data_IF_536833832961
#
_entry.id   IF_536833832961
#
_cell.length_a   1.000
_cell.length_b   1.000
_cell.length_c   1.000
_cell.angle_alpha   90.00
_cell.angle_beta   90.00
_cell.angle_gamma   90.00
#
_symmetry.space_group_name_H-M   'P 1'
#
loop_
_entity.id
_entity.type
_entity.pdbx_description
1 polymer ?
#
# COMPACT_ATOMS: atom_id res chain seq x y z
N UNK A 1 29.61 -4.34 41.81
CA UNK A 1 31.10 -3.85 42.37
C UNK A 1 31.15 -2.57 43.28
N UNK A 2 31.51 -2.81 44.68
CA UNK A 2 31.75 -2.17 45.58
C UNK A 2 32.30 -1.03 45.62
N UNK A 3 31.56 -0.13 45.20
CA UNK A 3 31.37 1.93 45.29
C UNK A 3 31.84 2.20 46.33
N UNK A 4 31.18 1.77 47.58
CA UNK A 4 30.98 2.93 48.93
C UNK A 4 32.34 2.76 49.88
N UNK A 5 33.51 1.69 49.68
CA UNK A 5 34.20 1.32 50.79
C UNK A 5 35.34 2.14 49.86
N UNK A 6 35.67 2.31 48.70
CA UNK A 6 36.72 3.25 48.44
C UNK A 6 36.57 4.90 48.84
N UNK A 7 35.39 5.46 48.92
CA UNK A 7 35.01 6.76 49.08
C UNK A 7 35.33 7.51 49.85
N UNK A 8 35.13 6.38 51.36
CA UNK A 8 35.04 6.79 52.68
C UNK A 8 37.18 6.76 53.09
N UNK A 9 37.61 5.97 52.44
CA UNK A 9 39.29 6.09 52.39
C UNK A 9 39.93 7.37 51.70
N UNK A 10 39.15 8.04 50.83
CA UNK A 10 39.65 8.52 50.00
C UNK A 10 39.07 10.16 51.41
N UNK A 11 37.90 10.14 51.78
CA UNK A 11 37.69 11.12 52.58
C UNK A 11 38.59 11.57 54.10
N UNK A 12 39.22 10.37 54.59
CA UNK A 12 39.66 10.15 55.54
C UNK A 12 41.57 10.32 55.28
N UNK A 13 41.49 10.68 53.97
CA UNK A 13 43.11 10.93 53.79
C UNK A 13 43.27 12.49 53.25
N UNK A 14 41.71 13.18 53.05
CA UNK A 14 41.46 14.75 52.51
C UNK A 14 41.73 15.21 53.96
N UNK A 15 41.04 14.72 55.30
CA UNK A 15 40.74 14.63 56.06
C UNK A 15 41.71 15.20 57.43
N UNK A 16 42.72 14.50 56.78
CA UNK A 16 44.15 14.74 57.19
C UNK A 16 45.64 16.07 57.00
N UNK A 17 45.05 16.69 55.42
CA UNK A 17 45.73 17.85 55.29
C UNK A 17 45.73 19.09 55.92
N UNK A 18 46.57 19.81 56.58
CA UNK A 18 46.88 20.78 57.14
C UNK A 18 46.77 22.03 56.32
N UNK A 19 46.61 22.04 55.17
CA UNK A 19 46.92 22.78 54.20
C UNK A 19 45.29 23.43 53.52
N UNK A 20 44.73 24.50 54.28
CA UNK A 20 43.22 24.85 54.03
C UNK A 20 43.44 25.23 52.15
N UNK A 21 44.18 25.84 51.60
CA UNK A 21 44.03 26.17 50.03
C UNK A 21 43.80 24.69 49.17
N UNK A 22 44.48 23.33 49.53
CA UNK A 22 44.05 23.04 48.95
C UNK A 22 42.63 21.81 49.06
N UNK A 23 42.45 21.99 50.48
CA UNK A 23 40.79 21.75 50.44
C UNK A 23 40.07 22.37 50.31
N UNK A 24 40.16 23.90 49.87
CA UNK A 24 39.25 24.52 48.91
C UNK A 24 39.30 23.97 47.77
N UNK A 25 40.66 23.58 46.85
CA UNK A 25 40.23 23.42 45.85
C UNK A 25 39.71 22.20 45.45
N UNK A 26 40.08 20.92 46.29
CA UNK A 26 39.19 19.44 45.98
C UNK A 26 38.20 19.67 46.07
N UNK A 27 37.77 20.57 46.92
CA UNK A 27 36.19 20.12 47.73
C UNK A 27 35.76 21.32 46.28
N UNK A 28 36.15 22.35 45.70
CA UNK A 28 36.20 22.69 44.33
C UNK A 28 35.57 22.34 43.15
N UNK A 29 36.65 21.34 43.06
CA UNK A 29 36.68 20.20 41.72
C UNK A 29 35.93 18.84 42.13
N UNK A 30 35.46 18.57 43.54
CA UNK A 30 34.85 17.87 43.93
C UNK A 30 33.11 18.27 43.57
N UNK A 31 33.01 19.46 43.81
CA UNK A 31 31.99 20.19 43.61
C UNK A 31 31.54 20.94 42.22
N UNK A 32 32.74 21.18 41.46
CA UNK A 32 32.71 21.11 39.93
C UNK A 32 32.36 19.71 39.48
N UNK A 33 32.63 18.62 39.94
CA UNK A 33 32.42 17.03 39.17
C UNK A 33 31.14 16.92 39.59
N UNK A 34 30.37 16.82 40.47
CA UNK A 34 29.33 16.86 41.03
C UNK A 34 28.11 17.48 40.00
N UNK A 35 28.48 18.88 39.62
CA UNK A 35 28.07 20.00 38.94
C UNK A 35 28.10 19.52 37.23
N UNK A 36 28.78 18.75 36.88
CA UNK A 36 29.18 18.37 35.62
C UNK A 36 28.30 17.38 35.01
N UNK A 37 27.83 16.06 36.03
CA UNK A 37 26.58 15.23 36.44
C UNK A 37 25.33 15.76 36.45
N UNK A 38 25.25 16.76 35.01
CA UNK A 38 23.42 17.54 35.00
C UNK A 38 23.06 16.16 34.31
N UNK A 39 22.34 15.32 35.12
CA UNK A 39 21.48 14.09 34.35
C UNK A 39 20.70 15.06 33.42
N UNK A 40 20.65 14.76 32.48
CA UNK A 40 19.79 15.41 30.91
C UNK A 40 18.71 14.98 30.98
N UNK A 41 17.74 15.36 31.62
CA UNK A 41 16.35 15.60 32.08
C UNK A 41 15.66 15.15 30.10
N UNK A 42 15.45 13.79 30.77
CA UNK A 42 14.75 13.24 28.96
C UNK A 42 13.21 13.91 29.41
N UNK A 43 13.09 14.75 28.28
CA UNK A 43 11.66 15.17 28.08
C UNK A 43 10.99 14.10 27.17
N UNK A 44 10.07 13.36 28.38
CA UNK A 44 8.75 12.61 27.78
C UNK A 44 7.47 13.51 27.55
N UNK A 45 7.60 14.78 26.86
CA UNK A 45 6.33 15.12 26.50
C UNK A 45 5.89 14.12 25.31
N UNK A 46 5.02 14.82 24.79
CA UNK A 46 4.41 13.76 24.02
C UNK A 46 4.43 14.42 22.00
N UNK A 47 4.56 13.66 21.22
CA UNK A 47 4.71 14.19 19.93
C UNK A 47 3.34 14.81 19.72
N UNK A 48 3.42 15.76 18.13
CA UNK A 48 2.05 16.28 17.60
C UNK A 48 1.93 15.73 16.52
N UNK A 49 0.82 14.56 16.45
CA UNK A 49 0.36 13.69 15.47
C UNK A 49 -0.30 14.42 14.39
N UNK A 50 0.19 14.29 13.09
CA UNK A 50 -1.27 14.44 12.07
C UNK A 50 -1.54 13.16 11.51
N UNK A 51 -2.77 13.46 10.90
CA UNK A 51 -3.08 12.25 9.85
C UNK A 51 -3.83 12.69 8.65
N UNK A 52 -3.88 12.62 7.40
CA UNK A 52 -4.96 12.80 6.47
C UNK A 52 -5.93 12.10 6.60
N UNK A 53 -7.00 13.38 6.20
CA UNK A 53 -8.62 13.32 6.21
C UNK A 53 -9.24 13.23 4.96
N UNK A 54 -9.79 12.23 4.39
CA UNK A 54 -10.42 12.38 3.53
C UNK A 54 -9.57 12.88 1.87
N UNK A 55 -8.65 12.24 2.12
CA UNK A 55 -7.33 12.16 0.92
C UNK A 55 -7.10 11.25 0.05
N UNK A 56 -6.87 10.30 0.67
CA UNK A 56 -6.95 8.81 -0.08
C UNK A 56 -8.06 7.94 0.01
N UNK A 57 -7.72 7.12 -0.90
CA UNK A 57 -8.61 5.96 -1.04
C UNK A 57 -8.21 4.70 -0.22
N UNK A 58 -6.77 4.40 -0.48
CA UNK A 58 -5.94 3.36 -0.53
C UNK A 58 -5.02 3.95 1.08
N UNK A 59 -4.76 4.77 1.38
CA UNK A 59 -4.02 4.87 2.20
C UNK A 59 -4.51 6.40 3.47
N UNK A 60 -3.49 6.09 4.86
CA UNK A 60 -3.83 7.53 5.34
C UNK A 60 -2.30 7.44 6.01
N UNK A 61 -1.95 8.80 5.33
CA UNK A 61 -0.42 9.74 5.22
C UNK A 61 -0.62 10.27 7.12
N UNK A 62 0.50 9.86 7.64
CA UNK A 62 0.95 10.17 9.48
C UNK A 62 2.17 10.28 8.93
N UNK A 63 1.89 11.85 10.12
CA UNK A 63 3.49 12.74 10.28
C UNK A 63 3.24 13.26 11.75
N UNK A 64 4.29 13.31 12.24
CA UNK A 64 4.79 14.01 14.06
C UNK A 64 6.00 14.91 13.98
N UNK A 65 5.95 15.37 15.28
CA UNK A 65 7.33 16.22 15.29
C UNK A 65 8.58 15.42 15.91
N UNK A 66 9.51 16.05 15.30
CA UNK A 66 10.76 14.89 15.69
C UNK A 66 10.66 15.29 16.98
N UNK A 67 11.31 14.33 18.15
CA UNK A 67 11.31 14.77 19.26
C UNK A 67 13.43 14.50 19.45
N UNK A 68 14.16 15.47 20.14
CA UNK A 68 15.59 14.95 20.40
C UNK A 68 15.95 14.22 21.23
N UNK A 69 16.54 13.01 20.60
CA UNK A 69 17.37 12.15 21.11
C UNK A 69 16.81 10.89 21.19
N UNK A 70 15.29 11.10 20.77
CA UNK A 70 14.44 9.93 20.18
C UNK A 70 15.03 8.97 19.09
N UNK A 71 15.30 7.64 19.56
CA UNK A 71 15.63 7.06 18.75
C UNK A 71 14.50 6.06 17.43
N UNK A 72 13.30 6.29 17.58
CA UNK A 72 12.35 5.03 17.36
C UNK A 72 11.16 5.84 17.78
N UNK A 73 9.41 5.90 17.12
CA UNK A 73 8.27 6.07 17.19
C UNK A 73 7.55 4.60 17.71
N UNK A 74 6.75 4.40 18.50
CA UNK A 74 5.85 3.56 18.66
C UNK A 74 4.70 4.27 17.84
N UNK A 75 3.57 3.57 16.69
CA UNK A 75 2.36 4.15 16.64
C UNK A 75 1.69 2.95 16.37
N UNK A 76 0.49 3.48 17.31
CA UNK A 76 -0.62 2.61 17.55
C UNK A 76 -1.97 3.32 17.08
N UNK A 77 -2.83 2.35 16.31
CA UNK A 77 -4.10 2.36 15.54
C UNK A 77 -5.11 1.50 16.27
N UNK A 78 -6.07 2.07 16.11
CA UNK A 78 -7.54 1.25 16.43
C UNK A 78 -8.34 1.20 15.23
N UNK A 79 -8.39 -0.09 15.15
CA UNK A 79 -9.39 -0.13 13.49
C UNK A 79 -10.96 0.33 13.83
N UNK A 80 -11.39 0.55 12.99
CA UNK A 80 -13.29 1.00 12.86
C UNK A 80 -13.65 0.98 14.17
N UNK A 81 -14.15 2.36 14.88
CA UNK A 81 -15.15 2.09 16.43
C UNK A 81 -15.82 3.77 15.69
N UNK A 82 -16.85 3.85 15.25
CA UNK A 82 -17.65 5.39 15.16
C UNK A 82 -18.04 5.25 16.91
N UNK A 83 -17.28 6.36 17.55
CA UNK A 83 -17.29 6.56 18.81
C UNK A 83 -17.16 7.56 19.50
N UNK A 84 -17.78 8.47 20.56
CA UNK A 84 -18.29 9.53 21.28
C UNK A 84 -17.18 9.93 21.73
N UNK A 85 -16.28 8.75 22.25
CA UNK A 85 -14.96 9.08 23.29
C UNK A 85 -14.12 8.18 22.29
N UNK A 86 -12.84 8.51 21.92
CA UNK A 86 -11.99 7.79 21.35
C UNK A 86 -11.03 7.74 21.86
N UNK A 87 -10.96 8.72 23.17
CA UNK A 87 -9.30 8.41 24.34
C UNK A 87 -9.60 6.89 24.60
N UNK A 88 -10.67 6.55 24.98
CA UNK A 88 -10.34 5.15 25.75
C UNK A 88 -10.93 3.72 24.82
N UNK A 89 -10.38 4.40 23.49
CA UNK A 89 -10.31 3.01 22.72
C UNK A 89 -9.00 1.94 22.55
N UNK A 90 -9.02 0.64 22.42
CA UNK A 90 -7.85 -0.26 22.37
C UNK A 90 -7.17 0.02 21.42
N UNK A 91 -6.07 0.57 21.24
CA UNK A 91 -5.24 0.69 20.02
C UNK A 91 -4.32 -0.07 20.48
N UNK A 92 -3.89 -1.02 18.97
CA UNK A 92 -3.32 -2.09 18.73
C UNK A 92 -1.61 -1.45 17.83
N UNK A 93 -0.35 -1.72 18.30
CA UNK A 93 0.80 -1.24 17.94
C UNK A 93 0.72 -1.95 16.49
N UNK A 94 1.07 -1.35 15.67
CA UNK A 94 1.08 -0.57 14.40
C UNK A 94 2.33 -1.15 14.05
N UNK A 95 3.62 -0.69 14.47
CA UNK A 95 4.77 -0.83 14.62
C UNK A 95 5.64 0.22 15.49
N UNK A 96 7.04 0.08 15.08
CA UNK A 96 8.38 0.96 15.66
C UNK A 96 8.91 1.59 14.77
N UNK A 97 8.95 3.00 14.28
CA UNK A 97 9.17 3.46 13.01
C UNK A 97 10.61 4.38 13.45
N UNK A 98 11.51 4.47 12.89
CA UNK A 98 12.76 5.13 12.89
C UNK A 98 12.80 7.02 12.05
N UNK A 99 11.57 6.99 11.03
CA UNK A 99 11.09 8.12 10.51
C UNK A 99 9.79 9.03 11.36
N UNK A 100 9.85 10.27 10.88
CA UNK A 100 8.60 10.93 11.38
C UNK A 100 7.61 10.87 10.54
N UNK A 101 7.54 10.13 9.66
CA UNK A 101 6.26 9.81 8.92
C UNK A 101 6.41 8.34 8.43
N UNK A 102 4.84 8.33 8.33
CA UNK A 102 4.33 7.08 7.65
C UNK A 102 3.21 6.87 7.36
N UNK A 103 2.66 5.77 6.39
CA UNK A 103 1.90 5.15 5.49
C UNK A 103 1.08 4.28 5.67
N UNK A 104 -0.18 4.42 6.23
CA UNK A 104 -0.90 3.34 6.58
C UNK A 104 -1.41 2.71 5.18
N UNK A 105 -0.85 1.81 4.89
CA UNK A 105 -1.48 1.26 3.61
C UNK A 105 -2.49 0.06 3.52
N UNK A 106 -2.82 -0.38 5.33
CA UNK A 106 -3.75 -1.12 5.72
C UNK A 106 -4.72 -1.06 6.34
N UNK A 107 -5.48 -0.22 5.16
CA UNK A 107 -6.99 0.29 5.65
C UNK A 107 -7.53 0.16 4.54
N UNK A 108 -8.82 -0.01 4.58
CA UNK A 108 -10.10 0.05 3.84
C UNK A 108 -11.10 1.07 3.58
N UNK A 109 -11.46 1.51 2.24
CA UNK A 109 -11.43 2.53 1.87
C UNK A 109 -13.01 3.20 2.68
N UNK A 110 -13.07 4.75 2.15
CA UNK A 110 -14.45 4.58 3.08
C UNK A 110 -14.69 4.95 4.93
N UNK A 111 -13.30 4.04 5.19
CA UNK A 111 -13.17 3.82 6.68
C UNK A 111 -12.60 5.03 7.24
N UNK A 112 -13.10 4.83 8.79
CA UNK A 112 -11.87 6.08 9.55
C UNK A 112 -10.90 5.02 10.81
N UNK A 113 -10.08 6.24 10.80
CA UNK A 113 -9.25 5.22 12.26
C UNK A 113 -8.34 6.47 13.14
N UNK A 114 -8.19 5.57 14.08
CA UNK A 114 -7.81 7.22 15.29
C UNK A 114 -6.05 6.47 15.11
N UNK A 115 -5.23 6.87 15.75
CA UNK A 115 -3.75 6.68 15.81
C UNK A 115 -3.37 7.80 17.24
N UNK A 116 -2.19 7.22 17.83
CA UNK A 116 -1.09 7.25 18.51
C UNK A 116 0.45 7.22 18.53
N UNK A 117 1.17 8.03 18.74
CA UNK A 117 2.47 7.57 18.49
C UNK A 117 2.86 8.19 20.01
N UNK A 118 3.71 7.23 20.25
CA UNK A 118 5.04 8.01 21.02
C UNK A 118 6.38 7.57 20.79
N UNK A 119 7.66 8.33 21.24
CA UNK A 119 8.69 8.19 21.21
C UNK A 119 9.67 7.19 22.05
N UNK A 120 10.77 6.14 21.48
CA UNK A 120 11.49 5.75 22.38
C UNK A 120 12.81 6.08 22.29
N UNK A 121 13.33 6.32 23.40
CA UNK A 121 14.88 6.70 23.23
C UNK A 121 15.96 5.23 23.38
N UNK A 122 17.03 5.74 23.17
CA UNK A 122 17.86 4.26 22.78
C UNK A 122 17.67 3.39 24.54
N UNK A 123 17.45 3.76 25.89
CA UNK A 123 17.43 3.14 26.77
C UNK A 123 16.08 2.37 27.29
N UNK A 124 15.32 2.35 26.02
CA UNK A 124 13.98 2.16 26.23
C UNK A 124 12.80 2.88 26.53
N UNK A 125 13.48 3.68 27.44
CA UNK A 125 12.34 4.56 27.97
C UNK A 125 11.52 5.57 27.14
N UNK A 126 10.54 5.81 27.23
CA UNK A 126 9.22 6.24 25.99
C UNK A 126 8.97 7.37 26.88
N UNK A 127 8.35 8.05 25.67
CA UNK A 127 7.44 9.68 25.67
C UNK A 127 6.05 9.10 25.91
N UNK A 128 5.38 10.46 26.85
CA UNK A 128 4.02 10.13 26.81
C UNK A 128 3.24 10.36 25.20
N UNK A 129 2.30 9.39 25.03
CA UNK A 129 1.46 9.13 23.84
C UNK A 129 0.78 10.91 23.55
N UNK A 130 1.30 10.79 21.84
CA UNK A 130 0.42 11.95 21.29
C UNK A 130 -1.13 11.81 22.00
N UNK A 131 -1.62 12.89 21.76
CA UNK A 131 -3.05 13.28 21.54
C UNK A 131 -3.75 11.91 20.42
N UNK A 132 -4.92 11.68 20.96
CA UNK A 132 -5.32 10.89 19.91
C UNK A 132 -6.00 11.72 18.28
N UNK A 133 -5.12 11.42 17.04
CA UNK A 133 -5.48 11.85 16.02
C UNK A 133 -6.42 10.93 15.00
N UNK A 134 -7.47 11.44 14.83
CA UNK A 134 -8.40 10.91 13.50
C UNK A 134 -8.11 10.74 12.36
N UNK A 135 -8.12 9.92 11.67
CA UNK A 135 -7.64 9.69 10.03
C UNK A 135 -8.37 8.86 9.36
N UNK A 136 -8.80 9.20 8.15
CA UNK A 136 -9.87 8.55 7.50
C UNK A 136 -9.79 8.21 5.91
N UNK A 137 -10.17 7.52 5.43
CA UNK A 137 -10.08 7.13 3.77
C UNK A 137 -11.24 7.92 2.94
N UNK A 138 -11.21 8.53 1.81
CA UNK A 138 -12.41 8.30 0.99
C UNK A 138 -12.83 7.38 0.59
N UNK A 139 -14.05 6.85 -0.38
CA UNK A 139 -14.70 5.78 -0.62
C UNK A 139 -13.72 5.56 -2.34
N UNK A 140 -13.32 4.46 -2.60
CA UNK A 140 -12.78 4.25 -3.39
C UNK A 140 -13.39 3.98 -4.99
N UNK A 141 -13.18 4.75 -5.62
CA UNK A 141 -13.84 4.79 -7.34
C UNK A 141 -12.82 4.02 -8.11
N UNK A 142 -13.78 3.44 -9.03
CA UNK A 142 -13.25 3.03 -10.13
C UNK A 142 -11.65 3.82 -10.92
N UNK A 143 -12.04 5.03 -10.93
CA UNK A 143 -10.98 6.19 -11.69
C UNK A 143 -9.43 5.77 -9.96
N UNK A 144 -9.83 6.29 -9.79
CA UNK A 144 -8.66 6.07 -7.95
C UNK A 144 -7.81 4.44 -7.92
N UNK A 145 -8.96 3.50 -8.18
CA UNK A 145 -8.55 2.45 -7.96
C UNK A 145 -7.87 1.85 -9.43
N UNK A 146 -8.05 2.27 -10.83
CA UNK A 146 -7.38 2.09 -11.85
C UNK A 146 -6.36 3.01 -12.26
N UNK A 147 -6.33 4.07 -11.75
CA UNK A 147 -4.95 5.15 -11.14
C UNK A 147 -4.12 4.39 -11.09
N UNK A 148 -4.26 3.78 -9.61
CA UNK A 148 -3.32 3.48 -8.76
C UNK A 148 -2.66 2.01 -9.15
N UNK A 149 -3.56 0.87 -9.61
CA UNK A 149 -2.87 -0.28 -9.96
C UNK A 149 -2.24 -0.18 -11.31
N UNK A 150 -2.21 1.04 -12.01
CA UNK A 150 -1.90 1.15 -13.39
C UNK A 150 -0.32 1.52 -12.82
N UNK A 151 -0.31 2.92 -12.19
CA UNK A 151 1.09 3.62 -11.82
C UNK A 151 2.09 2.74 -11.12
N UNK A 152 1.49 2.18 -10.24
CA UNK A 152 2.39 1.21 -9.19
C UNK A 152 2.76 0.30 -9.69
N UNK A 153 2.58 -0.70 -10.59
CA UNK A 153 3.13 -1.73 -12.07
C UNK A 153 3.50 -1.10 -12.84
N UNK A 154 3.81 0.55 -13.13
CA UNK A 154 4.38 0.82 -14.13
C UNK A 154 3.69 0.70 -15.11
N UNK A 155 2.61 0.96 -15.31
CA UNK A 155 1.93 1.05 -16.59
C UNK A 155 0.73 2.70 -16.66
N UNK A 156 -0.58 2.62 -16.82
CA UNK A 156 -1.32 3.54 -16.34
C UNK A 156 -2.41 3.13 -16.79
N UNK A 157 -3.54 4.19 -16.62
CA UNK A 157 -4.82 4.08 -16.67
C UNK A 157 -5.23 5.26 -18.04
N UNK A 158 -6.15 4.39 -18.38
CA UNK A 158 -6.93 4.57 -20.04
C UNK A 158 -8.44 5.03 -19.67
N UNK A 159 -9.43 6.01 -19.91
CA UNK A 159 -10.49 6.56 -19.94
C UNK A 159 -11.05 5.93 -21.51
N UNK A 160 -11.96 4.94 -21.48
CA UNK A 160 -12.72 5.62 -22.75
C UNK A 160 -14.43 5.98 -22.55
N UNK A 161 -14.70 6.80 -23.04
CA UNK A 161 -16.06 7.51 -22.42
C UNK A 161 -17.45 6.50 -23.32
N UNK A 162 -16.97 5.62 -24.12
CA UNK A 162 -18.14 4.55 -24.23
C UNK A 162 -17.39 3.12 -25.06
N UNK A 163 -18.08 2.27 -25.22
CA UNK A 163 -17.53 1.30 -26.08
C UNK A 163 -16.65 1.56 -27.40
N UNK A 164 -17.28 2.46 -27.55
CA UNK A 164 -16.40 2.63 -29.40
C UNK A 164 -15.22 3.42 -29.36
N UNK A 165 -14.88 3.97 -28.38
CA UNK A 165 -13.63 4.42 -28.04
C UNK A 165 -12.65 3.37 -27.83
N UNK A 166 -12.81 2.49 -26.77
CA UNK A 166 -12.45 1.03 -26.55
C UNK A 166 -11.24 0.85 -27.59
N UNK A 167 -11.69 0.37 -28.66
CA UNK A 167 -10.54 -0.09 -29.79
C UNK A 167 -9.21 0.77 -30.12
N UNK A 168 -10.05 2.06 -29.96
CA UNK A 168 -8.48 3.19 -30.11
C UNK A 168 -7.88 3.45 -29.01
N UNK A 169 -8.13 3.43 -27.77
CA UNK A 169 -7.86 2.81 -26.44
C UNK A 169 -6.85 2.15 -26.53
N UNK A 170 -7.13 0.34 -26.59
CA UNK A 170 -6.30 -0.50 -26.79
C UNK A 170 -5.42 -0.41 -27.89
N UNK A 171 -5.66 0.18 -29.05
CA UNK A 171 -4.66 0.52 -30.07
C UNK A 171 -3.57 1.47 -29.90
N UNK A 172 -3.85 2.42 -29.01
CA UNK A 172 -3.05 3.53 -28.75
C UNK A 172 -1.80 2.39 -27.44
N UNK A 173 -2.37 1.67 -26.63
CA UNK A 173 -1.85 1.35 -25.48
C UNK A 173 -0.57 -0.49 -26.49
N UNK A 174 -1.51 -0.83 -27.24
CA UNK A 174 -0.17 -1.60 -28.12
C UNK A 174 0.12 -1.16 -28.49
N UNK A 175 0.22 0.14 -29.14
CA UNK A 175 1.51 0.47 -30.25
C UNK A 175 2.53 1.49 -29.67
N UNK A 176 2.01 2.25 -27.99
CA UNK A 176 3.04 2.88 -27.32
C UNK A 176 4.03 1.59 -26.41
N UNK A 177 3.74 0.07 -26.17
CA UNK A 177 3.84 -0.70 -25.23
C UNK A 177 4.21 -1.72 -26.01
N UNK A 178 3.55 -2.31 -26.59
CA UNK A 178 3.90 -3.82 -27.11
C UNK A 178 4.94 -3.97 -27.80
N UNK A 179 5.66 -4.83 -27.91
CA UNK A 179 7.06 -5.17 -28.37
C UNK A 179 7.25 -6.63 -29.01
N UNK A 180 8.14 -6.87 -30.17
CA UNK A 180 7.81 -8.27 -30.30
C UNK A 180 8.07 -9.30 -29.34
N UNK A 181 7.65 -10.61 -29.21
CA UNK A 181 7.04 -11.30 -28.46
C UNK A 181 6.91 -10.90 -27.37
N UNK A 182 6.31 -10.10 -27.05
CA UNK A 182 5.56 -9.42 -25.45
C UNK A 182 4.50 -10.62 -25.09
N UNK A 183 4.47 -10.40 -23.99
CA UNK A 183 3.14 -11.45 -23.63
C UNK A 183 2.26 -10.31 -23.15
N UNK A 184 0.62 -11.01 -23.79
CA UNK A 184 -0.45 -9.73 -23.28
C UNK A 184 -1.56 -10.68 -23.45
N UNK A 185 -2.82 -10.13 -21.96
CA UNK A 185 -3.51 -10.74 -21.60
C UNK A 185 -4.46 -9.44 -21.73
N UNK A 186 -5.97 -9.86 -22.20
CA UNK A 186 -7.35 -9.21 -22.16
C UNK A 186 -7.91 -9.43 -20.74
N UNK A 187 -7.98 -8.70 -19.65
CA UNK A 187 -8.16 -9.32 -18.74
C UNK A 187 -9.98 -8.20 -18.44
N UNK A 188 -11.18 -8.97 -19.04
CA UNK A 188 -12.32 -8.26 -19.08
C UNK A 188 -13.84 -8.00 -18.42
N UNK A 189 -13.94 -7.47 -17.70
CA UNK A 189 -15.47 -7.26 -16.95
C UNK A 189 -16.54 -7.96 -18.08
N UNK A 190 -16.93 -9.01 -17.54
CA UNK A 190 -18.10 -9.45 -17.79
C UNK A 190 -19.04 -9.55 -17.27
N UNK A 191 -19.66 -8.35 -16.24
CA UNK A 191 -20.85 -8.15 -15.57
C UNK A 191 -21.69 -8.16 -16.38
N UNK A 192 -23.34 -7.84 -15.72
CA UNK A 192 -24.14 -7.27 -16.21
C UNK A 192 -24.23 -5.81 -16.99
N UNK A 193 -23.72 -5.34 -16.13
CA UNK A 193 -23.12 -3.69 -16.51
C UNK A 193 -22.96 -3.42 -18.00
N UNK A 194 -21.50 -4.07 -18.17
CA UNK A 194 -20.99 -4.23 -20.08
C UNK A 194 -21.97 -4.45 -20.34
N UNK A 195 -23.07 -4.85 -20.51
CA UNK A 195 -23.58 -5.30 -21.79
C UNK A 195 -24.03 -4.67 -23.14
N UNK A 196 -24.14 -3.03 -22.97
CA UNK A 196 -23.88 -2.32 -24.45
C UNK A 196 -22.57 -2.53 -24.72
N UNK A 197 -21.78 -2.28 -23.74
CA UNK A 197 -20.23 -2.16 -24.22
C UNK A 197 -19.61 -3.50 -24.42
N UNK A 198 -19.83 -5.10 -24.17
CA UNK A 198 -19.07 -6.04 -24.86
C UNK A 198 -19.17 -6.64 -26.17
N UNK A 199 -20.13 -6.24 -26.89
CA UNK A 199 -20.11 -6.31 -28.17
C UNK A 199 -19.31 -5.98 -29.07
N UNK A 200 -19.39 -4.35 -28.77
CA UNK A 200 -18.31 -3.22 -29.24
C UNK A 200 -16.63 -4.06 -28.66
N UNK A 201 -16.35 -4.41 -27.64
CA UNK A 201 -14.95 -4.63 -27.36
C UNK A 201 -14.60 -5.92 -27.90
N UNK A 202 -15.59 -7.00 -28.22
CA UNK A 202 -15.50 -8.18 -29.19
C UNK A 202 -14.89 -7.74 -30.53
N UNK A 203 -15.65 -6.65 -30.97
CA UNK A 203 -15.46 -6.53 -32.60
C UNK A 203 -14.29 -5.91 -32.30
N UNK A 204 -13.94 -5.14 -31.46
CA UNK A 204 -12.90 -4.23 -31.56
C UNK A 204 -11.36 -4.90 -31.40
N UNK A 205 -11.31 -5.99 -30.37
CA UNK A 205 -9.99 -6.95 -30.36
C UNK A 205 -9.71 -7.82 -31.29
N UNK A 206 -10.89 -8.34 -32.18
CA UNK A 206 -11.02 -9.37 -33.20
C UNK A 206 -10.24 -8.64 -34.11
N UNK A 207 -10.01 -7.18 -34.91
CA UNK A 207 -9.94 -6.40 -35.16
C UNK A 207 -7.89 -5.96 -35.12
N UNK A 208 -8.17 -6.11 -33.36
CA UNK A 208 -6.94 -5.82 -32.95
C UNK A 208 -5.66 -6.98 -33.06
N UNK A 209 -6.18 -7.91 -32.87
CA UNK A 209 -5.89 -9.25 -32.77
C UNK A 209 -4.74 -9.33 -33.81
N UNK A 210 -5.26 -8.98 -35.19
CA UNK A 210 -4.17 -9.22 -36.13
C UNK A 210 -3.41 -8.07 -36.52
N UNK A 211 -3.50 -6.95 -35.80
CA UNK A 211 -2.06 -6.13 -35.70
C UNK A 211 -1.39 -5.94 -34.60
N UNK A 212 -1.30 -7.20 -33.57
CA UNK A 212 -0.51 -7.20 -32.72
C UNK A 212 1.36 -7.91 -33.33
N UNK A 213 1.96 -7.00 -32.67
CA UNK A 213 3.50 -7.45 -33.15
C UNK A 213 4.01 -9.04 -33.60
N UNK A 214 5.04 -9.35 -34.04
CA UNK A 214 5.21 -10.52 -34.50
C UNK A 214 5.58 -11.48 -32.96
N UNK A 215 5.33 -12.43 -33.03
CA UNK A 215 5.62 -13.45 -31.68
C UNK A 215 5.00 -12.96 -30.71
N UNK A 216 4.37 -12.57 -30.16
CA UNK A 216 3.34 -11.89 -29.35
C UNK A 216 2.57 -13.38 -28.75
N UNK A 217 2.32 -13.42 -27.31
CA UNK A 217 1.82 -14.35 -26.81
C UNK A 217 0.34 -13.82 -26.30
N UNK A 218 -0.63 -14.51 -26.77
CA UNK A 218 -2.02 -13.37 -26.37
C UNK A 218 -2.92 -14.45 -25.52
N UNK A 219 -3.03 -14.19 -24.28
CA UNK A 219 -3.92 -14.77 -23.49
C UNK A 219 -5.20 -13.97 -23.11
N UNK A 220 -6.38 -14.26 -22.84
CA UNK A 220 -7.56 -13.57 -22.05
C UNK A 220 -7.86 -14.25 -21.05
N UNK A 221 -9.04 -13.61 -20.23
CA UNK A 221 -9.32 -13.51 -18.78
C UNK A 221 -11.02 -13.07 -18.82
N UNK A 222 -11.86 -13.28 -18.58
CA UNK A 222 -13.20 -12.62 -17.44
C UNK A 222 -13.20 -12.59 -16.41
N UNK A 223 -13.76 -11.30 -15.54
CA UNK A 223 -13.83 -11.62 -14.13
C UNK A 223 -15.23 -10.98 -14.17
N UNK A 224 -16.01 -11.40 -13.04
CA UNK A 224 -17.34 -10.64 -12.46
C UNK A 224 -17.25 -10.81 -10.51
N UNK A 225 -18.41 -10.87 -10.34
CA UNK A 225 -18.36 -10.46 -9.24
C UNK A 225 -18.27 -12.08 -8.04
N UNK A 226 -17.12 -12.07 -7.49
CA UNK A 226 -16.79 -13.84 -6.58
C UNK A 226 -17.67 -13.76 -5.30
N UNK A 227 -18.03 -12.85 -4.62
CA UNK A 227 -19.28 -13.24 -4.02
C UNK A 227 -20.17 -13.37 -4.20
N UNK A 228 -20.89 -13.12 -5.38
CA UNK A 228 -22.24 -13.88 -5.81
C UNK A 228 -22.14 -14.93 -6.91
N UNK A 229 -21.22 -14.79 -7.89
CA UNK A 229 -21.20 -15.41 -9.40
C UNK A 229 -19.89 -16.99 -8.61
N UNK A 230 -20.82 -18.20 -8.67
CA UNK A 230 -19.60 -19.25 -8.67
C UNK A 230 -19.01 -19.43 -10.11
N UNK A 231 -19.15 -18.75 -11.52
CA UNK A 231 -18.41 -18.81 -12.26
C UNK A 231 -17.84 -17.06 -12.52
N UNK A 232 -17.17 -16.78 -11.27
CA UNK A 232 -17.17 -15.11 -11.74
C UNK A 232 -15.38 -14.89 -12.31
N UNK A 233 -14.79 -16.38 -12.57
CA UNK A 233 -13.43 -16.26 -13.65
C UNK A 233 -13.01 -16.96 -14.30
N UNK A 234 -13.03 -16.97 -15.57
CA UNK A 234 -12.80 -17.78 -16.80
C UNK A 234 -11.09 -17.32 -17.54
N UNK A 235 -10.09 -18.42 -17.94
CA UNK A 235 -9.29 -17.69 -18.60
C UNK A 235 -8.43 -18.76 -19.40
N UNK A 236 -8.45 -18.06 -20.66
CA UNK A 236 -7.01 -18.83 -21.68
C UNK A 236 -5.92 -18.37 -21.59
N UNK A 237 -4.55 -19.35 -21.62
CA UNK A 237 -3.78 -18.98 -21.42
C UNK A 237 -2.90 -18.23 -22.81
N UNK A 238 -1.77 -17.77 -22.51
CA UNK A 238 -0.83 -17.40 -23.28
C UNK A 238 -0.76 -18.19 -24.56
N UNK A 239 -0.81 -17.85 -25.91
CA UNK A 239 -0.35 -18.47 -26.84
C UNK A 239 -0.43 -17.52 -28.41
N UNK A 240 0.74 -18.15 -29.08
CA UNK A 240 0.67 -17.79 -30.34
C UNK A 240 -0.07 -17.81 -31.76
N UNK A 241 -0.95 -18.98 -31.02
CA UNK A 241 -2.12 -19.01 -31.97
C UNK A 241 -3.11 -18.63 -31.34
N UNK A 242 -4.09 -17.85 -32.28
CA UNK A 242 -4.33 -16.37 -31.32
C UNK A 242 -6.13 -17.25 -31.61
N UNK A 243 -6.01 -18.65 -32.26
CA UNK A 243 -7.85 -19.17 -32.50
C UNK A 243 -8.37 -19.21 -31.24
N UNK A 244 -7.37 -19.95 -29.86
CA UNK A 244 -7.91 -20.00 -29.13
C UNK A 244 -8.26 -18.96 -28.36
N UNK A 245 -7.53 -17.55 -28.09
CA UNK A 245 -7.92 -16.27 -27.88
C UNK A 245 -9.18 -15.89 -28.73
N UNK A 246 -9.27 -15.85 -29.17
CA UNK A 246 -10.70 -15.50 -31.04
C UNK A 246 -11.82 -16.14 -30.23
N UNK A 247 -11.90 -17.49 -29.99
CA UNK A 247 -12.81 -18.47 -29.53
C UNK A 247 -13.49 -18.49 -28.10
N UNK A 248 -12.45 -18.01 -27.42
CA UNK A 248 -13.01 -17.01 -25.53
C UNK A 248 -13.47 -16.10 -26.10
N UNK A 249 -12.58 -14.90 -27.04
CA UNK A 249 -13.68 -13.17 -26.97
C UNK A 249 -14.83 -13.63 -27.13
N UNK A 250 -15.06 -14.45 -28.23
CA UNK A 250 -16.49 -14.29 -29.09
C UNK A 250 -17.53 -15.32 -27.91
N UNK A 251 -17.10 -16.28 -27.12
CA UNK A 251 -17.68 -16.72 -26.19
C UNK A 251 -18.22 -16.30 -25.16
N UNK A 252 -17.61 -15.20 -24.96
CA UNK A 252 -17.99 -14.51 -23.34
C UNK A 252 -19.36 -13.64 -23.37
N UNK A 253 -20.19 -14.26 -22.08
CA UNK A 253 -21.58 -13.41 -22.22
C UNK A 253 -21.18 -12.81 -21.01
N UNK A 254 -22.13 -11.84 -20.79
CA UNK A 254 -22.19 -10.72 -19.60
C UNK A 254 -23.15 -11.53 -18.94
N UNK A 255 -23.43 -11.41 -17.54
CA UNK A 255 -24.44 -12.03 -16.91
C UNK A 255 -24.01 -11.40 -15.59
N UNK A 256 -24.71 -11.09 -14.60
CA UNK A 256 -24.76 -11.17 -12.85
C UNK A 256 -23.71 -9.99 -12.85
N UNK A 257 -22.88 -10.02 -11.55
CA UNK A 257 -22.66 -8.72 -11.30
C UNK A 257 -23.09 -8.06 -9.61
N UNK A 258 -23.97 -8.88 -9.37
CA UNK A 258 -24.92 -8.39 -8.09
C UNK A 258 -25.20 -6.72 -7.98
N UNK A 259 -24.39 -6.52 -7.07
CA UNK A 259 -23.71 -4.98 -6.63
C UNK A 259 -22.30 -4.62 -6.65
N UNK A 260 -22.34 -3.25 -7.59
CA UNK A 260 -21.24 -2.39 -7.65
C UNK A 260 -20.70 -2.36 -6.11
N UNK A 261 -19.29 -2.89 -5.71
CA UNK A 261 -18.23 -2.85 -6.57
C UNK A 261 -17.55 -4.21 -7.34
N UNK A 262 -16.78 -4.63 -8.30
CA UNK A 262 -16.78 -6.10 -8.48
C UNK A 262 -15.13 -6.43 -8.07
N UNK A 263 -15.13 -7.42 -8.54
CA UNK A 263 -13.96 -8.54 -7.83
C UNK A 263 -12.98 -7.98 -8.91
N UNK A 264 -12.62 -6.65 -9.01
CA UNK A 264 -10.89 -6.40 -9.95
C UNK A 264 -9.86 -7.17 -9.69
N UNK A 265 -9.21 -7.00 -8.13
CA UNK A 265 -8.37 -7.25 -7.85
C UNK A 265 -8.40 -8.90 -7.37
N UNK A 266 -9.44 -9.64 -7.39
CA UNK A 266 -9.27 -11.02 -7.35
C UNK A 266 -8.87 -11.64 -9.14
N UNK A 267 -9.54 -11.29 -10.21
CA UNK A 267 -9.85 -11.07 -11.27
C UNK A 267 -7.91 -10.80 -11.63
N UNK A 268 -7.64 -9.96 -11.47
CA UNK A 268 -5.72 -9.47 -11.73
C UNK A 268 -4.89 -10.43 -11.25
N UNK A 269 -5.33 -10.66 -9.75
CA UNK A 269 -4.09 -11.73 -9.19
C UNK A 269 -4.13 -12.85 -9.67
N UNK A 270 -5.71 -14.10 -10.10
CA UNK A 270 -5.74 -15.06 -10.60
C UNK A 270 -4.94 -14.78 -12.14
N UNK A 271 -5.11 -13.55 -12.58
CA UNK A 271 -4.70 -13.97 -14.22
C UNK A 271 -3.37 -13.78 -14.29
N UNK A 272 -3.09 -12.96 -13.41
CA UNK A 272 -0.93 -12.78 -12.96
C UNK A 272 -0.58 -14.05 -12.62
N UNK A 273 -0.96 -14.74 -11.64
CA UNK A 273 -0.82 -16.17 -11.15
C UNK A 273 -0.51 -17.04 -11.85
N UNK A 274 -1.86 -17.41 -13.01
CA UNK A 274 -2.35 -18.31 -13.89
C UNK A 274 -1.39 -18.61 -14.89
N UNK A 275 -0.67 -17.13 -15.62
CA UNK A 275 -0.44 -17.45 -16.77
C UNK A 275 1.06 -17.99 -16.99
N UNK A 276 0.94 -18.60 -18.17
CA UNK A 276 2.07 -19.27 -18.11
C UNK A 276 3.08 -18.04 -18.63
N UNK A 277 3.72 -17.09 -18.17
CA UNK A 277 4.41 -15.85 -18.79
C UNK A 277 6.15 -16.34 -18.83
N UNK A 278 6.41 -15.73 -19.93
CA UNK A 278 8.02 -16.38 -20.32
C UNK A 278 8.70 -15.31 -21.76
N UNK A 279 7.99 -14.21 -21.94
CA UNK A 279 8.52 -13.21 -22.97
C UNK A 279 9.56 -12.30 -21.86
N UNK A 280 10.76 -12.25 -22.43
CA UNK A 280 11.58 -11.34 -21.52
C UNK A 280 11.45 -10.09 -22.28
N UNK A 281 10.79 -9.39 -23.23
CA UNK A 281 10.67 -8.19 -23.29
C UNK A 281 9.38 -7.32 -22.49
N UNK A 282 8.36 -7.58 -22.59
CA UNK A 282 7.25 -7.16 -21.92
C UNK A 282 6.61 -8.44 -22.07
N UNK A 283 5.74 -7.76 -20.40
CA UNK A 283 4.35 -8.68 -20.23
C UNK A 283 3.24 -8.01 -19.66
N UNK A 284 2.53 -8.12 -19.97
CA UNK A 284 1.02 -6.61 -19.54
C UNK A 284 -0.19 -7.38 -19.33
N UNK A 285 -0.82 -6.87 -18.51
CA UNK A 285 -2.48 -7.12 -18.68
C UNK A 285 -3.47 -5.57 -19.52
N UNK A 286 -3.90 -5.47 -20.19
CA UNK A 286 -5.23 -4.36 -20.46
C UNK A 286 -6.20 -5.06 -19.53
N UNK A 287 -6.92 -4.59 -18.35
CA UNK A 287 -8.00 -4.35 -17.51
C UNK A 287 -8.86 -3.54 -18.22
N UNK A 288 -10.16 -4.53 -17.99
CA UNK A 288 -11.05 -3.52 -18.91
C UNK A 288 -12.29 -3.69 -18.24
N UNK A 289 -12.91 -2.72 -17.82
CA UNK A 289 -14.33 -3.00 -16.91
C UNK A 289 -14.70 -1.16 -16.72
N UNK A 290 -15.69 -0.83 -15.94
CA UNK A 290 -16.76 -0.08 -15.41
C UNK A 290 -16.91 0.77 -14.02
N UNK A 291 -16.67 -0.47 -13.17
CA UNK A 291 -16.53 -0.42 -12.04
C UNK A 291 -15.26 -0.50 -10.66
N UNK A 292 -15.96 -0.06 -9.03
CA UNK A 292 -14.37 -0.20 -8.83
C UNK A 292 -13.96 -1.49 -7.53
N UNK A 293 -12.85 -1.73 -7.68
CA UNK A 293 -12.77 -3.60 -6.81
C UNK A 293 -13.49 -3.58 -5.63
N UNK A 294 -14.12 -4.59 -5.26
CA UNK A 294 -14.15 -5.06 -4.00
C UNK A 294 -12.76 -5.00 -2.92
N UNK A 295 -13.34 -4.65 -1.53
CA UNK A 295 -12.04 -4.76 -0.77
C UNK A 295 -12.85 -5.34 0.39
N UNK A 296 -11.86 -5.83 1.12
CA UNK A 296 -11.85 -6.11 2.71
C UNK A 296 -12.89 -7.55 2.56
N UNK A 297 -13.72 -7.80 3.35
CA UNK A 297 -14.21 -9.27 3.59
C UNK A 297 -15.39 -9.52 1.99
N UNK A 298 -15.03 -8.78 1.25
CA UNK A 298 -15.91 -9.02 -0.58
C UNK A 298 -14.88 -9.36 -0.97
N UNK A 299 -13.83 -9.21 -1.03
CA UNK A 299 -12.47 -9.81 -1.89
C UNK A 299 -11.16 -10.70 -1.40
N UNK A 300 -10.88 -11.34 -2.02
CA UNK A 300 -9.81 -12.24 -1.60
C UNK A 300 -8.30 -11.87 -1.59
N UNK A 301 -8.19 -10.47 -2.44
CA UNK A 301 -7.16 -10.12 -2.43
C UNK A 301 -7.09 -8.65 -2.53
N UNK A 302 -5.69 -8.05 -1.55
CA UNK A 302 -5.70 -6.95 -1.34
C UNK A 302 -5.12 -5.87 -2.63
N UNK A 303 -5.11 -4.68 -2.88
CA UNK A 303 -4.24 -3.58 -3.54
C UNK A 303 -3.19 -4.19 -3.50
N UNK A 304 -2.41 -4.19 -2.41
CA UNK A 304 -1.14 -4.55 -2.16
C UNK A 304 -0.46 -6.06 -2.67
N UNK A 305 -1.46 -7.27 -2.42
CA UNK A 305 -1.11 -8.52 -3.12
C UNK A 305 -1.02 -8.45 -4.51
N UNK A 306 -1.67 -7.26 -5.06
CA UNK A 306 -2.24 -7.05 -6.91
C UNK A 306 -0.39 -6.96 -6.86
N UNK A 307 -0.12 -5.81 -6.32
CA UNK A 307 1.08 -4.81 -6.48
C UNK A 307 2.29 -5.74 -6.69
N UNK A 308 2.28 -6.84 -5.31
CA UNK A 308 3.54 -7.61 -5.38
C UNK A 308 3.38 -8.66 -5.85
N UNK A 309 2.45 -9.12 -6.56
CA UNK A 309 2.31 -10.22 -7.76
C UNK A 309 2.51 -9.94 -8.82
N UNK A 310 2.53 -8.96 -9.38
CA UNK A 310 2.82 -8.18 -10.72
C UNK A 310 4.02 -7.55 -10.73
N UNK A 311 4.67 -7.20 -9.75
CA UNK A 311 5.91 -6.96 -9.07
C UNK A 311 7.31 -7.98 -8.43
N UNK A 312 6.79 -8.89 -8.93
CA UNK A 312 7.83 -10.42 -8.15
C UNK A 312 8.44 -10.53 -8.92
N UNK A 313 10.10 -10.66 -8.33
CA UNK A 313 11.29 -10.73 -8.05
C UNK A 313 11.18 -11.84 -9.87
N UNK A 314 11.86 -11.29 -10.83
CA UNK A 314 12.00 -12.18 -12.26
C UNK A 314 10.30 -12.09 -12.94
N UNK A 315 9.47 -11.16 -12.32
CA UNK A 315 8.19 -11.13 -13.07
C UNK A 315 7.52 -9.85 -12.90
N UNK A 316 7.92 -8.96 -14.07
CA UNK A 316 7.30 -7.65 -13.59
C UNK A 316 5.70 -7.63 -14.98
N UNK A 317 5.11 -7.55 -14.65
CA UNK A 317 3.66 -7.46 -15.42
C UNK A 317 3.45 -6.22 -15.13
N UNK A 318 2.95 -5.22 -16.27
CA UNK A 318 2.53 -4.27 -16.28
C UNK A 318 0.76 -4.28 -16.16
N UNK A 319 0.26 -3.16 -15.45
CA UNK A 319 -1.29 -2.94 -15.58
C UNK A 319 -1.89 -1.72 -16.97
N UNK A 320 -2.47 -1.94 -17.75
CA UNK A 320 -3.23 -0.91 -18.48
C UNK A 320 -4.62 -1.02 -18.42
N UNK A 321 -5.06 -0.33 -17.10
CA UNK A 321 -6.49 -0.32 -16.90
C UNK A 321 -7.38 0.38 -18.01
N UNK A 322 -8.15 0.39 -18.70
CA UNK A 322 -9.27 0.80 -19.09
C UNK A 322 -10.57 1.29 -18.54
N UNK A 323 -10.78 2.20 -17.99
CA UNK A 323 -12.21 2.45 -17.47
C UNK A 323 -13.19 3.03 -18.34
N UNK A 324 -14.04 2.11 -18.45
CA UNK A 324 -15.17 2.47 -19.40
C UNK A 324 -16.49 3.37 -18.51
N UNK A 325 -16.72 4.44 -19.07
CA UNK A 325 -17.50 5.26 -18.67
C UNK A 325 -18.99 5.58 -19.20
#
# INVERSE_FOLDING_TARGET
>A
MNWGGNLILYLNSVLKMKNLKAITCIMLILFGLFNCARDLEIDISPPVLKASKGTYSLKVALSWTPLKGVKSYQLFRTDYVSTSNPGNLNFVLVGEISDTTFTDLKVTSGSRYYYRVAGVYPNGQKTMSSQVEEGYTKVLTADDAFTEIGSQTGGKRYDAPGAKEVPKVILDIINQNAQPNSDIIFLIDNTGSMGDDISEVKSSLNSIISKLPAGTRLGMATYNDNNYDTNWYHFSDLNTDYTIARSFLNAINVYGGGDTPESVYDGIYETVNRASWSSKTKRFIIVIGDAPPQEGSRSQKSFDQVINICLAKGLTVNLYPILIK
#
